data_IF_960692582574
#
_entry.id   IF_960692582574
#
_cell.length_a   1.000
_cell.length_b   1.000
_cell.length_c   1.000
_cell.angle_alpha   90.00
_cell.angle_beta   90.00
_cell.angle_gamma   90.00
#
_symmetry.space_group_name_H-M   'P 1'
#
loop_
_entity.id
_entity.type
_entity.pdbx_description
1 polymer ?
#
# COMPACT_ATOMS: atom_id res chain seq x y z
N UNK A 1 -18.77 8.50 5.96
CA UNK A 1 -17.67 7.49 5.84
C UNK A 1 -16.77 7.48 4.48
N UNK A 2 -16.81 8.50 3.45
CA UNK A 2 -16.17 8.39 2.55
C UNK A 2 -15.00 9.77 2.35
N UNK A 3 -15.00 10.70 3.35
CA UNK A 3 -14.04 11.72 3.75
C UNK A 3 -12.80 10.68 3.38
N UNK A 4 -12.21 9.72 4.70
CA UNK A 4 -11.48 8.83 5.02
C UNK A 4 -11.06 8.48 3.56
N UNK A 5 -11.68 7.85 2.29
CA UNK A 5 -10.99 7.57 1.15
C UNK A 5 -10.42 8.28 0.02
N UNK A 6 -11.10 9.41 0.18
CA UNK A 6 -10.83 10.51 -0.49
C UNK A 6 -9.27 10.96 0.03
N UNK A 7 -8.98 10.98 1.27
CA UNK A 7 -7.43 10.94 2.04
C UNK A 7 -6.88 10.19 1.97
N UNK A 8 -7.17 8.74 1.89
CA UNK A 8 -6.16 7.91 1.48
C UNK A 8 -5.84 8.05 -0.15
N UNK A 9 -6.35 8.08 -0.86
CA UNK A 9 -6.22 8.26 -2.32
C UNK A 9 -5.12 10.19 -2.60
N UNK A 10 -5.62 10.83 -2.01
CA UNK A 10 -5.06 12.11 -2.15
C UNK A 10 -3.39 11.89 -1.60
N UNK A 11 -3.64 11.36 -0.47
CA UNK A 11 -2.18 10.83 -0.09
C UNK A 11 -1.29 9.87 -0.81
N UNK A 12 -1.91 8.70 -1.48
CA UNK A 12 -1.42 7.70 -2.53
C UNK A 12 -0.68 8.95 -3.81
N UNK A 13 -1.45 9.35 -4.34
CA UNK A 13 -1.17 10.88 -5.30
C UNK A 13 0.16 11.41 -5.28
N UNK A 14 -0.08 12.48 -4.08
CA UNK A 14 0.83 13.35 -3.35
C UNK A 14 2.47 12.13 -3.05
N UNK A 15 2.38 10.75 -2.57
CA UNK A 15 3.28 10.48 -2.37
C UNK A 15 3.82 9.39 -3.75
N UNK A 16 2.99 9.25 -4.34
CA UNK A 16 3.24 8.59 -5.63
C UNK A 16 4.23 9.66 -6.72
N UNK A 17 3.05 11.21 -6.53
CA UNK A 17 4.59 12.08 -7.35
C UNK A 17 5.92 12.53 -6.56
N UNK A 18 6.07 11.73 -5.15
CA UNK A 18 7.45 12.24 -4.66
C UNK A 18 8.19 11.57 -5.15
N UNK A 19 7.82 10.55 -5.09
CA UNK A 19 8.28 9.17 -5.77
C UNK A 19 8.77 9.45 -7.25
N UNK A 20 8.20 10.01 -8.22
CA UNK A 20 8.57 10.27 -9.15
C UNK A 20 9.60 10.83 -9.17
N UNK A 21 9.53 12.03 -8.17
CA UNK A 21 10.57 13.03 -7.50
C UNK A 21 11.80 12.99 -7.27
N UNK A 22 12.20 11.75 -6.49
CA UNK A 22 12.55 11.13 -6.26
C UNK A 22 13.88 10.02 -6.94
N UNK A 23 12.92 9.32 -7.57
CA UNK A 23 13.03 8.86 -9.27
C UNK A 23 14.46 9.62 -10.15
N UNK A 24 13.59 10.68 -10.71
CA UNK A 24 14.37 12.11 -11.17
C UNK A 24 15.53 12.42 -10.60
N UNK A 25 15.67 12.40 -9.24
CA UNK A 25 16.77 12.91 -8.41
C UNK A 25 17.99 11.68 -8.78
N UNK A 26 17.85 10.68 -8.61
CA UNK A 26 18.61 9.62 -8.76
C UNK A 26 19.22 9.39 -9.85
N UNK A 27 18.46 10.09 -11.32
CA UNK A 27 19.33 10.13 -12.63
C UNK A 27 20.05 11.08 -13.04
N UNK A 28 20.61 11.87 -11.57
CA UNK A 28 22.02 12.69 -11.88
C UNK A 28 22.81 12.23 -10.92
N UNK A 29 22.40 11.18 -10.24
CA UNK A 29 23.62 10.45 -9.01
C UNK A 29 23.11 9.60 -8.38
N UNK A 30 23.88 8.79 -7.97
CA UNK A 30 23.05 7.81 -6.71
C UNK A 30 23.41 8.49 -5.97
N UNK A 31 22.36 8.15 -4.86
CA UNK A 31 22.45 8.99 -3.36
C UNK A 31 21.42 7.62 -2.58
N UNK A 32 22.25 6.78 -1.35
CA UNK A 32 21.55 6.26 -0.77
C UNK A 32 20.95 6.51 0.04
N UNK A 33 20.64 8.11 1.00
CA UNK A 33 19.71 8.43 1.27
C UNK A 33 18.44 8.73 0.76
N UNK A 34 18.22 8.92 -0.66
CA UNK A 34 16.96 9.18 -1.66
C UNK A 34 16.70 7.39 -2.04
N UNK A 35 17.80 6.45 -1.78
CA UNK A 35 16.96 5.55 -2.10
C UNK A 35 16.37 4.84 -1.03
N UNK A 36 16.17 5.18 0.12
CA UNK A 36 16.35 4.88 1.57
C UNK A 36 14.48 6.13 1.57
N UNK A 37 14.23 7.12 0.83
CA UNK A 37 13.36 7.91 1.12
C UNK A 37 12.45 6.86 0.35
N UNK A 38 12.46 6.60 -1.10
CA UNK A 38 11.74 6.04 -1.89
C UNK A 38 11.40 4.72 -1.42
N UNK A 39 12.24 3.69 -0.63
CA UNK A 39 11.75 2.60 0.04
C UNK A 39 10.75 2.99 1.32
N UNK A 40 10.85 4.04 2.10
CA UNK A 40 9.94 4.57 2.86
C UNK A 40 8.37 5.07 2.53
N UNK A 41 8.53 6.05 1.54
CA UNK A 41 7.69 5.92 0.57
C UNK A 41 6.58 4.94 -0.11
N UNK A 42 7.39 4.03 -0.64
CA UNK A 42 7.17 2.58 -1.19
C UNK A 42 6.39 1.75 0.00
N UNK A 43 6.69 1.64 1.41
CA UNK A 43 6.15 0.75 2.31
C UNK A 43 4.84 1.75 2.85
N UNK A 44 4.65 2.98 2.88
CA UNK A 44 3.72 3.91 3.41
C UNK A 44 2.57 3.94 2.09
N UNK A 45 3.17 3.87 0.90
CA UNK A 45 2.30 3.21 -0.31
C UNK A 45 1.27 1.94 0.28
N UNK A 46 1.67 1.28 0.10
CA UNK A 46 1.59 -0.37 0.47
C UNK A 46 1.03 -0.68 1.45
N UNK A 47 0.63 0.35 2.94
CA UNK A 47 -0.20 0.33 4.02
C UNK A 47 -1.32 1.30 3.75
N UNK A 48 -1.06 2.31 2.47
CA UNK A 48 -2.50 3.43 2.54
C UNK A 48 -3.05 2.35 1.39
N UNK A 49 -2.46 1.50 0.69
CA UNK A 49 -3.26 0.49 -0.65
C UNK A 49 -4.18 -0.65 0.10
N UNK A 50 -3.31 -0.89 1.45
CA UNK A 50 -4.10 -2.12 2.09
C UNK A 50 -5.26 -1.56 2.82
N UNK A 51 -4.83 -0.29 3.36
CA UNK A 51 -6.27 0.47 4.00
C UNK A 51 -7.42 0.75 3.18
N UNK A 52 -7.12 1.04 1.63
CA UNK A 52 -8.09 1.44 1.06
C UNK A 52 -9.00 0.02 0.42
N UNK A 53 -8.16 -0.86 0.26
CA UNK A 53 -8.42 -2.37 -0.02
C UNK A 53 -9.95 -2.68 1.18
N UNK A 54 -9.15 -2.43 2.63
CA UNK A 54 -10.06 -2.84 3.44
C UNK A 54 -11.46 -2.18 3.87
N UNK A 55 -11.60 -1.47 3.31
CA UNK A 55 -12.33 0.03 3.56
C UNK A 55 -13.75 -0.25 1.90
N UNK A 56 -12.95 -0.45 1.04
CA UNK A 56 -13.53 -0.49 -0.30
C UNK A 56 -14.47 -2.22 0.05
N UNK A 57 -13.27 -3.02 0.73
CA UNK A 57 -14.41 -4.68 1.12
C UNK A 57 -15.40 -4.45 1.77
N UNK A 58 -15.45 -3.56 3.43
CA UNK A 58 -16.04 -3.32 3.92
C UNK A 58 -17.51 -2.39 3.14
N UNK A 59 -17.02 -1.49 2.85
CA UNK A 59 -18.47 -0.43 1.92
C UNK A 59 -19.20 -1.46 0.90
N UNK A 60 -18.55 -2.64 0.52
CA UNK A 60 -19.03 -3.28 -0.63
C UNK A 60 -19.80 -4.77 -0.24
N UNK A 61 -19.07 -5.37 0.90
CA UNK A 61 -19.85 -6.69 1.70
C UNK A 61 -20.07 -6.63 3.19
N UNK A 62 -19.97 -5.19 3.73
CA UNK A 62 -20.75 -5.00 4.92
C UNK A 62 -19.31 -5.30 5.88
N UNK A 63 -19.25 -5.64 7.11
CA UNK A 63 -18.27 -5.91 8.17
C UNK A 63 -18.02 -7.51 7.96
N UNK A 64 -18.97 -8.45 7.76
CA UNK A 64 -18.38 -9.63 7.49
C UNK A 64 -18.06 -10.24 6.07
N UNK A 65 -16.85 -9.79 5.70
CA UNK A 65 -15.79 -10.81 4.74
C UNK A 65 -14.82 -11.13 5.99
N UNK A 66 -14.99 -10.89 7.30
CA UNK A 66 -14.26 -10.53 8.30
C UNK A 66 -13.41 -11.85 8.92
N UNK A 67 -13.80 -13.13 8.04
CA UNK A 67 -13.03 -14.19 8.65
C UNK A 67 -12.56 -15.11 7.90
N UNK A 68 -13.20 -14.82 6.22
CA UNK A 68 -12.90 -15.60 4.95
C UNK A 68 -11.57 -15.65 4.88
N UNK A 69 -10.72 -14.53 4.64
CA UNK A 69 -9.30 -14.76 4.11
C UNK A 69 -8.61 -15.04 5.83
N UNK A 70 -8.43 -15.45 6.68
CA UNK A 70 -8.04 -16.65 7.77
C UNK A 70 -7.91 -17.73 6.84
N UNK A 71 -8.35 -18.50 5.61
CA UNK A 71 -7.92 -19.26 4.63
C UNK A 71 -7.10 -19.54 3.98
N UNK A 72 -6.78 -18.41 3.21
CA UNK A 72 -5.49 -18.06 2.10
C UNK A 72 -4.11 -17.95 2.98
N UNK A 73 -3.69 -18.00 4.52
CA UNK A 73 -3.10 -18.20 4.86
C UNK A 73 -2.35 -19.67 5.27
N UNK A 74 -3.30 -20.53 5.28
CA UNK A 74 -2.91 -22.17 5.02
C UNK A 74 -2.64 -22.83 3.93
N UNK A 75 -2.26 -22.40 2.67
CA UNK A 75 -2.70 -22.36 1.42
C UNK A 75 -0.97 -22.82 1.03
N UNK A 76 0.00 -21.88 2.57
CA UNK A 76 1.64 -22.28 2.38
C UNK A 76 1.72 -23.02 2.71
N UNK A 77 1.25 -24.23 3.25
CA UNK A 77 1.33 -25.52 4.11
C UNK A 77 1.94 -26.52 3.19
N UNK A 78 1.18 -26.59 1.67
CA UNK A 78 0.98 -27.83 1.42
C UNK A 78 2.46 -27.82 -0.05
N UNK A 79 3.18 -27.00 0.06
CA UNK A 79 4.75 -27.23 -0.66
C UNK A 79 6.08 -27.75 0.53
N UNK A 80 5.69 -28.60 1.23
CA UNK A 80 6.63 -29.06 2.03
C UNK A 80 6.02 -30.29 2.67
N UNK A 81 5.07 -31.16 2.22
CA UNK A 81 5.14 -32.90 2.14
C UNK A 81 4.74 -33.63 1.26
#
# INVERSE_FOLDING_TARGET
>A
MIEQLTDIHQQIDDLSERRVILWRSLADGRDATVMDEIKRIDERLQTLWDAHRAERARIRFGERDEIVRRARAEDRLDRAA
#
